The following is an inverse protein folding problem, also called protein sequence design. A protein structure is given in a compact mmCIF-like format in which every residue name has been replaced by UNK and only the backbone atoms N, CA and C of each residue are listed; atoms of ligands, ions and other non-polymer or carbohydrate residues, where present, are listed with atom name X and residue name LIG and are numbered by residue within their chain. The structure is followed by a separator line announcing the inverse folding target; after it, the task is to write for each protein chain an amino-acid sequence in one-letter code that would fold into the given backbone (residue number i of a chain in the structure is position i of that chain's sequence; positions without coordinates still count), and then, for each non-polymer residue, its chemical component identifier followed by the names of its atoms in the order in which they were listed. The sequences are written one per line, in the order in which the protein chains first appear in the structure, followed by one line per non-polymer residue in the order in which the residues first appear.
data_IF_097477581991
#
_entry.id   IF_097477581991
#
_cell.length_a   1.000
_cell.length_b   1.000
_cell.length_c   1.000
_cell.angle_alpha   90.00
_cell.angle_beta   90.00
_cell.angle_gamma   90.00
#
_symmetry.space_group_name_H-M   'P 1'
#
loop_
_entity.id
_entity.type
_entity.pdbx_description
1 polymer ?
#
# COMPACT_ATOMS: atom_id res chain seq x y z
N UNK A 1 -11.14 5.95 -13.49
CA UNK A 1 -10.41 4.25 -13.59
C UNK A 1 -11.05 3.64 -14.28
N UNK A 2 -12.04 2.87 -13.62
CA UNK A 2 -13.51 2.21 -14.80
C UNK A 2 -14.09 2.38 -15.73
N UNK A 3 -13.78 3.28 -16.16
CA UNK A 3 -14.22 3.40 -17.75
C UNK A 3 -13.01 2.64 -18.32
N UNK A 4 -11.99 2.08 -18.48
CA UNK A 4 -10.69 1.57 -18.93
C UNK A 4 -10.92 0.61 -19.40
N UNK A 5 -11.58 -0.60 -18.97
CA UNK A 5 -11.49 -1.67 -19.24
C UNK A 5 -12.53 -2.41 -19.04
N UNK A 6 -13.09 -3.31 -19.40
CA UNK A 6 -14.14 -4.33 -19.17
C UNK A 6 -13.80 -5.54 -18.21
N UNK A 7 -12.82 -5.73 -17.68
CA UNK A 7 -12.13 -6.08 -16.80
C UNK A 7 -11.82 -5.14 -15.41
N UNK A 8 -12.30 -5.16 -14.47
CA UNK A 8 -12.43 -4.67 -13.73
C UNK A 8 -12.07 -4.76 -12.45
N UNK A 9 -10.54 -6.17 -12.73
CA UNK A 9 -9.71 -6.68 -11.42
C UNK A 9 -8.31 -5.14 -11.29
N UNK A 10 -8.04 -4.75 -10.49
CA UNK A 10 -7.05 -3.92 -10.29
C UNK A 10 -6.18 -4.29 -9.24
N UNK A 11 -4.99 -3.92 -9.42
CA UNK A 11 -3.69 -4.94 -8.62
C UNK A 11 -3.02 -3.66 -7.77
N UNK A 12 -3.00 -3.61 -6.59
CA UNK A 12 -2.29 -2.75 -5.73
C UNK A 12 -1.32 -2.75 -5.01
N UNK A 13 -0.55 -2.41 -4.40
CA UNK A 13 0.32 -2.56 -3.64
C UNK A 13 0.04 -2.50 -2.01
N UNK A 14 0.19 -2.96 -0.69
CA UNK A 14 -0.09 -3.45 0.63
C UNK A 14 0.13 -2.02 1.04
N UNK A 15 1.10 -1.21 0.23
CA UNK A 15 1.22 -0.26 1.14
C UNK A 15 0.60 1.42 1.33
N UNK A 16 -0.96 1.28 0.10
CA UNK A 16 -1.56 1.78 -0.30
C UNK A 16 -2.47 1.91 0.46
N UNK A 17 -3.38 3.30 0.20
CA UNK A 17 -4.83 3.68 1.14
C UNK A 17 -5.84 2.76 1.33
N UNK A 18 -6.32 2.31 2.67
CA UNK A 18 -7.72 2.31 2.43
C UNK A 18 -8.21 2.65 1.10
N UNK A 19 -8.49 3.97 1.10
CA UNK A 19 -9.44 4.56 0.08
C UNK A 19 -8.99 3.91 -1.37
N UNK A 20 -7.98 3.38 -1.55
CA UNK A 20 -8.12 2.66 -3.15
C UNK A 20 -8.59 1.43 -3.11
N UNK A 21 -8.44 0.62 -2.39
CA UNK A 21 -9.70 -0.72 -1.77
C UNK A 21 -11.32 -0.30 -1.98
N UNK A 22 -11.70 0.51 -1.39
CA UNK A 22 -12.72 1.27 -1.23
C UNK A 22 -13.90 1.96 -2.21
N UNK A 23 -12.64 3.13 -3.41
CA UNK A 23 -12.90 3.46 -4.54
C UNK A 23 -13.07 2.60 -5.49
N UNK A 24 -12.04 1.18 -5.63
CA UNK A 24 -12.24 0.03 -6.74
C UNK A 24 -13.66 -0.24 -6.24
N UNK A 25 -14.20 -0.65 -5.19
CA UNK A 25 -15.15 -1.79 -4.94
C UNK A 25 -16.36 -0.96 -5.41
N UNK A 26 -16.45 0.51 -4.70
CA UNK A 26 -17.41 1.46 -4.50
C UNK A 26 -18.25 1.70 -6.52
N UNK A 27 -17.00 1.51 -7.14
CA UNK A 27 -16.86 1.39 -8.70
C UNK A 27 -17.44 0.75 -9.39
N UNK A 28 -17.33 -0.75 -8.48
CA UNK A 28 -17.77 -2.34 -8.76
C UNK A 28 -16.78 -2.99 -9.79
N UNK A 29 -15.86 -2.85 -9.04
CA UNK A 29 -13.99 -3.31 -9.37
C UNK A 29 -14.26 -4.13 -8.45
N UNK A 30 -13.07 -5.02 -8.56
CA UNK A 30 -12.16 -5.97 -7.89
C UNK A 30 -10.67 -5.76 -7.27
N UNK A 31 -10.81 -5.65 -6.07
CA UNK A 31 -9.99 -4.82 -5.96
C UNK A 31 -8.40 -6.16 -5.03
N UNK A 32 -7.44 -6.24 -5.74
CA UNK A 32 -6.21 -7.41 -5.45
C UNK A 32 -5.23 -6.80 -4.82
N UNK A 33 -4.95 -7.05 -3.79
CA UNK A 33 -3.68 -6.25 -2.53
C UNK A 33 -2.54 -7.16 -2.94
N UNK A 34 -1.57 -6.87 -3.36
CA UNK A 34 -0.34 -7.89 -3.53
C UNK A 34 0.57 -7.00 -2.79
N UNK A 35 1.95 -7.73 -3.05
CA UNK A 35 3.25 -7.27 -2.64
C UNK A 35 3.95 -6.27 -3.10
N UNK A 36 4.61 -5.36 -2.63
CA UNK A 36 4.97 -3.89 -2.97
C UNK A 36 6.13 -4.66 -4.54
N UNK A 37 6.65 -4.00 -5.14
CA UNK A 37 7.60 -4.24 -6.15
C UNK A 37 7.04 -3.96 -7.96
N UNK A 38 7.12 -3.39 -8.54
CA UNK A 38 7.04 -3.47 -9.77
C UNK A 38 6.64 -4.45 -11.03
N UNK A 39 7.97 -5.74 -10.63
CA UNK A 39 8.09 -6.86 -11.17
C UNK A 39 7.24 -7.47 -10.77
N UNK A 40 6.45 -7.42 -8.86
CA UNK A 40 5.79 -8.79 -8.55
C UNK A 40 4.07 -7.87 -8.96
N UNK A 41 4.11 -6.53 -9.02
CA UNK A 41 2.60 -6.13 -9.35
C UNK A 41 2.17 -6.54 -11.01
N UNK A 42 3.52 -6.23 -11.58
CA UNK A 42 3.36 -6.83 -13.39
C UNK A 42 3.25 -8.18 -13.09
N UNK A 43 3.88 -8.93 -12.82
CA UNK A 43 3.54 -10.63 -12.87
C UNK A 43 1.86 -11.06 -12.05
N UNK A 44 1.78 -10.76 -10.76
CA UNK A 44 0.44 -10.44 -10.47
C UNK A 44 -0.97 -10.47 -11.93
N UNK A 45 -0.60 -8.80 -12.26
CA UNK A 45 -2.00 -8.71 -13.29
C UNK A 45 -1.82 -9.80 -14.42
N UNK A 46 -0.87 -10.26 -14.68
CA UNK A 46 -0.61 -10.89 -15.92
C UNK A 46 -1.16 -12.58 -15.77
N UNK A 47 -1.18 -12.55 -14.33
CA UNK A 47 -1.89 -14.02 -13.47
C UNK A 47 -3.20 -13.68 -13.30
N UNK A 48 -3.77 -12.50 -12.76
CA UNK A 48 -5.21 -12.37 -12.95
C UNK A 48 -6.01 -12.01 -13.99
N UNK A 49 -5.31 -11.68 -15.36
CA UNK A 49 -5.34 -10.75 -16.32
C UNK A 49 -6.06 -9.24 -15.79
N UNK A 50 -5.27 -8.82 -14.91
CA UNK A 50 -5.41 -7.57 -14.62
C UNK A 50 -4.89 -5.97 -16.17
N UNK A 51 -6.28 -5.44 -16.02
CA UNK A 51 -5.66 -4.51 -17.58
C UNK A 51 -5.05 -3.23 -16.57
N UNK A 52 -4.98 -2.94 -15.05
CA UNK A 52 -5.01 -1.95 -14.71
C UNK A 52 -3.61 -2.32 -12.94
N UNK A 53 -2.60 -1.75 -12.77
CA UNK A 53 -2.15 -2.13 -11.33
C UNK A 53 -1.25 -0.92 -11.00
N UNK A 54 -0.83 -0.59 -9.99
CA UNK A 54 -0.48 0.57 -9.13
C UNK A 54 0.33 -0.25 -7.77
N UNK A 55 1.50 1.20 -7.45
CA UNK A 55 2.25 1.37 -6.28
C UNK A 55 1.73 2.91 -5.76
N UNK A 56 1.46 2.76 -4.31
CA UNK A 56 1.83 3.53 -3.61
C UNK A 56 2.82 4.56 -4.00
N UNK A 57 3.93 4.29 -4.01
CA UNK A 57 4.98 4.88 -4.91
C UNK A 57 5.10 5.67 -6.28
N UNK A 58 4.07 5.74 -6.63
CA UNK A 58 3.57 6.26 -7.95
C UNK A 58 3.65 5.90 -9.26
N UNK A 59 4.17 4.04 -9.07
CA UNK A 59 4.25 3.42 -10.35
C UNK A 59 3.30 2.72 -10.85
N UNK A 60 2.48 3.16 -12.20
CA UNK A 60 1.41 2.80 -12.75
C UNK A 60 1.61 2.05 -13.91
N UNK A 61 0.30 1.34 -14.26
CA UNK A 61 1.09 -0.02 -14.76
C UNK A 61 -0.61 0.07 -15.65
N UNK A 62 -1.09 0.25 -16.91
CA UNK A 62 -2.01 0.23 -17.71
C UNK A 62 -1.87 -1.07 -19.02
N UNK A 63 -2.73 -2.44 -19.42
CA UNK A 63 -1.95 -3.17 -20.02
C UNK A 63 -3.43 -2.92 -20.93
N UNK A 64 -4.57 -2.54 -20.76
CA UNK A 64 -5.40 -2.22 -21.82
C UNK A 64 -5.40 -1.53 -22.99
N UNK A 65 -4.29 -1.14 -23.17
CA UNK A 65 -4.38 -0.67 -24.35
C UNK A 65 -2.66 -0.34 -24.65
N UNK A 66 -1.66 -0.82 -23.58
CA UNK A 66 -0.70 -0.36 -23.76
C UNK A 66 0.12 -2.01 -22.89
N UNK A 67 1.68 -1.60 -22.72
CA UNK A 67 2.12 -3.12 -22.54
C UNK A 67 2.11 -3.63 -21.25
N UNK A 68 1.55 -2.52 -20.34
CA UNK A 68 1.70 -2.64 -18.48
C UNK A 68 3.05 -2.35 -18.15
N UNK A 69 3.90 -1.86 -18.84
CA UNK A 69 4.92 -1.21 -18.87
C UNK A 69 5.12 0.06 -17.67
N UNK A 70 5.90 0.35 -16.50
CA UNK A 70 6.28 1.87 -15.40
C UNK A 70 6.87 2.95 -16.70
N UNK A 71 5.30 3.56 -17.32
CA UNK A 71 5.94 4.52 -18.21
C UNK A 71 4.91 5.86 -17.74
N UNK A 72 5.93 6.58 -17.15
CA UNK A 72 5.41 8.53 -16.34
C UNK A 72 4.87 9.08 -17.84
N UNK A 73 4.95 8.89 -18.79
CA UNK A 73 4.69 9.62 -20.02
C UNK A 73 3.00 9.04 -20.53
N UNK A 74 2.83 8.02 -20.85
CA UNK A 74 2.00 7.07 -20.82
C UNK A 74 0.75 7.25 -20.07
N UNK A 75 1.61 7.41 -18.40
CA UNK A 75 0.35 7.81 -17.75
C UNK A 75 -0.16 8.84 -17.58
N UNK A 76 0.80 9.83 -17.86
CA UNK A 76 0.84 11.48 -18.00
C UNK A 76 -0.55 11.45 -18.92
N UNK A 77 -0.46 11.09 -20.20
CA UNK A 77 -1.18 11.23 -21.59
C UNK A 77 -2.62 10.01 -21.05
N UNK A 78 -2.89 9.19 -20.19
CA UNK A 78 -4.04 8.49 -20.12
C UNK A 78 -4.77 9.62 -19.14
N UNK A 79 -3.83 10.27 -18.03
CA UNK A 79 -4.72 11.54 -16.81
C UNK A 79 -5.27 12.58 -17.78
N UNK A 80 -4.61 12.81 -18.86
CA UNK A 80 -5.06 14.05 -19.76
C UNK A 80 -6.42 13.85 -20.20
N UNK A 81 -6.32 12.15 -20.74
CA UNK A 81 -7.40 11.54 -21.53
C UNK A 81 -8.52 11.85 -20.66
N UNK A 82 -8.42 11.29 -19.68
CA UNK A 82 -9.26 11.29 -18.72
C UNK A 82 -9.94 13.21 -18.36
N UNK A 83 -9.37 13.52 -18.15
CA UNK A 83 -9.59 15.36 -17.64
C UNK A 83 -10.25 15.86 -19.53
N UNK A 84 -9.83 15.31 -20.29
CA UNK A 84 -10.56 15.64 -21.94
C UNK A 84 -11.88 15.41 -21.55
N UNK A 85 -12.52 14.19 -21.17
CA UNK A 85 -13.65 13.53 -20.81
C UNK A 85 -14.90 14.54 -20.16
N UNK A 86 -14.17 15.63 -19.63
CA UNK A 86 -15.24 15.81 -18.38
C UNK A 86 -15.12 17.53 -18.49
N UNK A 87 -15.74 18.51 -18.29
CA UNK A 87 -15.57 19.66 -17.05
C UNK A 87 -15.09 20.11 -16.02
N UNK A 88 -14.91 18.72 -15.28
CA UNK A 88 -14.58 18.96 -13.77
C UNK A 88 -12.96 19.03 -14.03
N UNK A 89 -12.53 19.33 -12.89
CA UNK A 89 -11.14 20.03 -13.06
C UNK A 89 -10.72 18.45 -11.78
N UNK A 90 -9.13 17.92 -11.73
CA UNK A 90 -8.50 17.17 -10.80
C UNK A 90 -9.12 16.75 -9.50
N UNK A 91 -9.28 17.95 -8.91
CA UNK A 91 -9.53 18.59 -8.02
C UNK A 91 -10.82 18.13 -7.74
N UNK A 92 -11.96 18.03 -8.18
CA UNK A 92 -13.36 17.99 -8.19
C UNK A 92 -13.61 16.03 -8.42
N UNK A 93 -13.17 15.99 -9.39
CA UNK A 93 -12.92 13.88 -9.82
C UNK A 93 -12.59 13.44 -8.29
N UNK A 94 -11.30 13.90 -7.79
CA UNK A 94 -11.08 13.19 -6.86
C UNK A 94 -11.59 13.65 -5.44
N UNK A 95 -12.32 14.55 -5.37
CA UNK A 95 -13.01 15.07 -3.84
C UNK A 95 -13.85 13.99 -3.35
N UNK A 96 -14.41 12.64 -3.97
CA UNK A 96 -15.16 11.80 -3.06
C UNK A 96 -14.26 10.57 -2.75
N UNK A 97 -12.81 10.94 -3.08
CA UNK A 97 -11.92 9.95 -2.32
C UNK A 97 -11.89 9.80 -1.16
N UNK A 98 -12.02 8.75 0.28
CA UNK A 98 -11.88 8.89 1.46
C UNK A 98 -10.61 9.26 1.75
N UNK A 99 -10.28 10.23 2.64
CA UNK A 99 -9.01 10.95 2.98
C UNK A 99 -9.46 10.50 4.92
N UNK A 100 -7.37 9.45 4.49
CA UNK A 100 -6.86 8.88 5.57
C UNK A 100 -5.98 10.02 6.50
N UNK A 101 -5.60 9.65 7.19
CA UNK A 101 -4.62 10.41 8.46
C UNK A 101 -3.48 8.52 8.41
N UNK A 102 -2.41 9.40 7.81
CA UNK A 102 -0.94 8.23 7.39
C UNK A 102 0.02 8.80 7.88
N UNK A 103 1.10 8.08 8.18
CA UNK A 103 2.46 8.17 8.36
C UNK A 103 3.05 8.60 6.99
N UNK A 104 4.09 9.26 6.88
CA UNK A 104 4.92 8.59 5.72
C UNK A 104 5.44 7.39 5.95
N UNK A 105 6.61 6.98 5.07
CA UNK A 105 6.97 5.78 4.85
C UNK A 105 8.33 5.91 6.04
N UNK A 106 8.36 5.07 7.33
CA UNK A 106 8.79 5.11 8.30
C UNK A 106 10.01 3.61 8.48
N UNK A 107 11.38 4.04 8.28
CA UNK A 107 12.26 2.84 8.01
C UNK A 107 12.95 3.28 9.93
N UNK A 108 13.37 1.62 10.17
CA UNK A 108 13.91 1.43 11.64
C UNK A 108 14.99 0.66 11.11
N UNK A 109 16.23 0.88 11.08
CA UNK A 109 17.68 0.57 10.90
C UNK A 109 17.63 -0.70 11.98
N UNK A 110 18.40 -2.10 10.78
CA UNK A 110 18.64 -3.01 12.18
C UNK A 110 20.38 -3.55 11.71
N UNK A 111 20.76 -3.84 12.47
CA UNK A 111 22.17 -4.19 12.72
C UNK A 111 22.91 -4.89 10.69
N UNK A 112 22.01 -5.94 10.94
CA UNK A 112 21.85 -6.21 9.87
C UNK A 112 20.76 -7.53 8.96
N UNK A 113 20.83 -7.94 7.74
CA UNK A 113 19.88 -8.81 7.47
C UNK A 113 19.63 -9.76 8.17
N UNK A 114 19.84 -10.59 8.79
CA UNK A 114 19.79 -11.33 9.77
C UNK A 114 18.62 -10.97 10.89
N UNK A 115 19.24 -9.75 11.17
CA UNK A 115 18.65 -9.33 12.38
C UNK A 115 16.69 -8.48 11.93
N UNK A 116 16.78 -8.43 10.42
CA UNK A 116 16.08 -7.48 10.20
C UNK A 116 14.91 -8.79 10.33
N UNK A 117 15.41 -10.06 9.96
CA UNK A 117 14.26 -11.09 9.32
C UNK A 117 13.88 -12.07 10.89
N UNK A 118 14.81 -11.99 11.94
CA UNK A 118 14.91 -12.19 12.74
C UNK A 118 13.20 -11.69 13.88
N UNK A 119 13.35 -10.17 13.61
CA UNK A 119 12.82 -9.35 14.11
C UNK A 119 11.61 -9.36 13.68
N UNK A 120 11.27 -9.72 12.37
CA UNK A 120 9.98 -9.81 11.22
C UNK A 120 9.30 -11.02 11.51
N UNK A 121 9.98 -11.83 12.28
CA UNK A 121 9.31 -13.06 12.53
C UNK A 121 8.94 -12.75 13.87
N UNK A 122 9.38 -12.14 14.57
CA UNK A 122 8.84 -12.34 15.88
C UNK A 122 8.00 -11.33 15.83
N UNK A 123 7.62 -10.26 15.09
CA UNK A 123 6.66 -9.47 14.80
C UNK A 123 5.81 -10.12 14.42
N UNK A 124 5.50 -10.85 13.48
CA UNK A 124 4.45 -11.87 13.05
C UNK A 124 3.87 -12.54 13.88
N UNK A 125 4.45 -13.10 14.58
CA UNK A 125 4.55 -14.33 15.42
C UNK A 125 3.37 -13.57 16.89
N UNK A 126 3.74 -12.59 17.21
CA UNK A 126 3.48 -11.25 18.47
C UNK A 126 2.24 -10.85 17.46
N UNK A 127 1.88 -10.01 16.92
CA UNK A 127 0.70 -9.37 15.81
C UNK A 127 -0.39 -10.35 15.88
N UNK A 128 -0.06 -11.84 15.13
CA UNK A 128 -1.36 -12.87 14.93
C UNK A 128 -1.68 -13.24 15.93
N UNK A 129 -1.20 -13.22 17.11
CA UNK A 129 -2.07 -13.32 18.11
C UNK A 129 -2.75 -12.91 18.78
N UNK A 130 -3.02 -11.15 18.84
CA UNK A 130 -3.65 -10.66 19.35
C UNK A 130 -4.42 -9.68 18.17
N UNK A 131 -4.26 -9.56 17.23
CA UNK A 131 -4.73 -9.03 16.04
C UNK A 131 -4.92 -9.64 14.54
N UNK A 132 -6.20 -9.11 13.77
CA UNK A 132 -6.43 -9.51 12.87
C UNK A 132 -5.53 -9.57 11.76
N UNK A 133 -4.60 -9.95 10.73
CA UNK A 133 -3.77 -9.42 10.26
C UNK A 133 -3.43 -10.30 8.91
N UNK A 134 -2.73 -9.34 7.62
CA UNK A 134 -2.61 -9.74 6.41
C UNK A 134 -1.25 -10.09 6.35
N UNK A 135 -0.58 -11.31 5.10
CA UNK A 135 0.50 -11.15 5.64
C UNK A 135 1.42 -11.43 4.14
N UNK A 136 0.29 -11.02 3.52
CA UNK A 136 0.90 -10.75 1.96
C UNK A 136 2.19 -9.95 1.79
N UNK A 137 2.72 -9.18 2.61
CA UNK A 137 4.36 -8.66 2.49
C UNK A 137 4.58 -8.03 3.32
N UNK A 138 5.44 -8.97 4.49
CA UNK A 138 5.30 -8.25 5.89
C UNK A 138 4.65 -8.97 6.54
N UNK A 139 4.15 -8.13 7.82
CA UNK A 139 3.03 -8.06 8.42
C UNK A 139 1.93 -6.83 8.51
N UNK A 140 0.88 -6.94 8.18
CA UNK A 140 -0.59 -5.67 8.18
C UNK A 140 -1.22 -6.25 9.11
N UNK A 141 -1.32 -5.37 10.13
CA UNK A 141 -2.15 -5.46 11.45
C UNK A 141 -3.22 -4.67 11.71
N UNK A 142 -4.34 -5.20 11.74
CA UNK A 142 -5.63 -4.52 11.64
C UNK A 142 -6.11 -3.82 13.44
N UNK A 143 -6.31 -2.89 13.00
CA UNK A 143 -6.53 -2.23 14.54
C UNK A 143 -8.04 -1.08 14.40
N UNK A 144 -8.46 -1.31 14.47
CA UNK A 144 -9.91 -0.96 14.88
C UNK A 144 -10.16 -0.49 13.63
N UNK A 145 -10.48 0.55 12.45
CA UNK A 145 -11.04 1.05 11.53
C UNK A 145 -9.03 1.66 10.60
N UNK A 146 -8.15 1.45 11.17
CA UNK A 146 -7.31 1.66 10.68
C UNK A 146 -6.21 0.44 10.81
N UNK A 147 -4.81 0.51 10.28
CA UNK A 147 -4.00 -0.31 9.78
C UNK A 147 -2.64 -0.08 10.14
N UNK A 148 -1.63 -1.02 10.33
CA UNK A 148 0.10 -0.89 10.85
C UNK A 148 0.71 -1.92 9.74
N UNK A 149 1.33 -1.20 8.90
CA UNK A 149 2.21 -2.16 7.84
C UNK A 149 3.59 -2.79 8.80
N UNK A 150 4.38 -3.51 8.50
CA UNK A 150 5.91 -3.77 9.02
C UNK A 150 6.21 -4.63 8.43
N UNK A 151 7.10 -4.46 7.62
CA UNK A 151 7.96 -5.20 6.13
C UNK A 151 9.75 -5.17 5.89
N UNK A 152 9.70 -6.10 5.84
CA UNK A 152 11.23 -5.84 5.45
C UNK A 152 11.74 -5.56 4.41
N UNK A 153 12.92 -4.05 4.65
CA UNK A 153 13.37 -3.77 3.10
C UNK A 153 13.84 -4.83 2.22
N UNK A 154 13.18 -4.59 0.82
CA UNK A 154 14.40 -5.66 -0.25
C UNK A 154 15.78 -5.25 0.06
N UNK A 155 16.09 -3.66 -0.36
CA UNK A 155 17.57 -3.32 -0.65
C UNK A 155 18.19 -2.62 0.72
N UNK A 156 17.65 -2.95 1.90
CA UNK A 156 18.78 -1.98 3.07
C UNK A 156 18.62 -2.89 4.44
N UNK A 157 19.25 -3.50 5.37
CA UNK A 157 18.83 -4.02 6.83
C UNK A 157 18.02 -3.23 7.55
N UNK A 158 16.71 -2.69 6.91
CA UNK A 158 15.78 -2.17 7.56
C UNK A 158 14.28 -2.90 8.06
N UNK A 159 13.52 -2.26 8.68
CA UNK A 159 12.07 -2.55 8.85
C UNK A 159 11.50 -1.46 8.21
N UNK A 160 10.79 -1.03 7.63
CA UNK A 160 9.87 -0.41 6.96
C UNK A 160 8.37 -0.73 7.48
N UNK A 161 7.77 0.76 7.60
CA UNK A 161 6.76 1.08 8.65
C UNK A 161 5.97 1.95 8.09
N UNK A 162 4.65 1.62 7.81
CA UNK A 162 3.64 2.77 7.52
C UNK A 162 2.56 2.37 7.83
N UNK A 163 1.70 3.55 8.48
CA UNK A 163 0.32 3.31 9.20
C UNK A 163 -0.36 4.52 9.16
N UNK A 164 -1.72 3.72 9.11
CA UNK A 164 -2.63 4.50 8.52
C UNK A 164 -4.58 4.29 9.24
N UNK A 165 -5.21 5.59 9.57
CA UNK A 165 -6.55 5.46 10.65
C UNK A 165 -7.32 6.56 9.97
N UNK A 166 -8.52 6.52 10.67
CA UNK A 166 -9.68 7.09 10.14
C UNK A 166 -9.84 8.45 10.70
N UNK A 167 -8.63 8.82 11.59
CA UNK A 167 -8.86 9.34 12.31
C UNK A 167 -7.10 9.61 12.61
N UNK A 168 -6.73 10.99 13.24
CA UNK A 168 -5.20 11.54 13.57
C UNK A 168 -5.61 10.75 15.33
N UNK A 169 -6.70 10.46 16.38
CA UNK A 169 -6.59 9.62 17.42
C UNK A 169 -6.28 8.62 17.03
N UNK A 170 -7.11 7.83 15.81
CA UNK A 170 -6.77 6.40 15.94
C UNK A 170 -5.24 5.92 15.22
N UNK A 171 -4.60 7.23 14.31
CA UNK A 171 -3.38 7.00 13.72
C UNK A 171 -2.37 6.94 14.89
N UNK A 172 -2.61 7.49 16.18
CA UNK A 172 -1.60 7.46 16.66
C UNK A 172 -1.67 6.98 17.62
N UNK A 173 -2.86 5.55 18.46
CA UNK A 173 -3.23 4.99 19.24
C UNK A 173 -2.68 3.31 18.38
N UNK A 174 -3.19 3.80 17.00
CA UNK A 174 -1.73 2.61 16.04
C UNK A 174 -0.46 2.52 16.10
N UNK A 175 0.05 3.66 16.06
CA UNK A 175 1.31 4.05 16.05
C UNK A 175 2.25 3.62 17.47
N UNK A 176 0.94 3.94 18.50
CA UNK A 176 1.96 3.29 20.15
C UNK A 176 1.78 2.14 20.01
N UNK A 177 0.77 1.09 19.66
CA UNK A 177 0.78 -0.44 20.04
C UNK A 177 1.88 -0.74 19.11
N UNK A 178 2.44 -0.33 17.91
CA UNK A 178 3.21 -0.84 17.24
C UNK A 178 4.79 -0.56 17.16
N UNK A 179 4.77 0.84 18.16
CA UNK A 179 6.12 0.97 18.41
C UNK A 179 6.39 0.73 19.98
N UNK A 180 5.66 0.77 20.66
CA UNK A 180 5.84 -0.32 22.08
C UNK A 180 6.50 -1.56 21.47
N UNK A 181 5.78 -2.25 20.70
CA UNK A 181 6.81 -3.50 20.20
C UNK A 181 7.89 -3.09 20.11
N UNK A 182 7.50 -2.46 19.07
CA UNK A 182 9.52 -1.89 18.34
C UNK A 182 10.17 -1.81 18.88
N UNK A 183 10.01 -1.09 20.16
CA UNK A 183 11.23 -0.67 21.27
C UNK A 183 11.18 -1.36 22.37
N UNK A 184 11.03 -2.84 22.38
CA UNK A 184 11.73 -4.06 23.17
C UNK A 184 12.80 -4.77 22.34
N UNK A 185 13.08 -3.80 20.71
CA UNK A 185 14.24 -5.04 20.03
C UNK A 185 15.51 -3.49 20.59
N UNK A 186 16.39 -4.26 21.29
CA UNK A 186 17.72 -3.10 21.39
C UNK A 186 18.32 -2.09 20.72
N UNK A 187 18.55 -3.11 19.63
CA UNK A 187 18.97 -2.38 18.56
C UNK A 187 18.43 -1.77 17.55
N UNK A 188 17.03 -1.26 17.84
CA UNK A 188 15.94 -0.75 16.75
C UNK A 188 16.16 0.70 17.02
N UNK A 189 16.19 1.75 16.21
CA UNK A 189 16.06 2.87 16.80
C UNK A 189 15.29 3.80 16.34
N UNK A 190 14.50 4.01 17.29
CA UNK A 190 13.23 4.73 17.02
C UNK A 190 12.84 6.46 17.52
N UNK A 191 13.05 6.92 16.36
CA UNK A 191 12.79 8.37 16.16
C UNK A 191 11.46 9.06 16.45
N UNK A 192 11.25 9.04 17.44
CA UNK A 192 9.40 9.90 17.54
C UNK A 192 9.41 11.19 16.82
#
# INVERSE_FOLDING_TARGET
ILKISDNKKIIYDVKCSAAVKETILKSGGEAIEWKTGHSLIKNKMKLEKSDFGGEMSGHIFFADRYYGYDDAVYVSLRLIEILSETDLTLSEIVSDIPSYFSTPELRFECKNDQEKFNVMKDLKEYFEKEYTCSTIDGIKVFIGKGWGLLRASNTQPAIVCRIEGESQVELDSIKKIIFSKLSTYKDIKIEF
#
